data_IF_488128475439
#
_entry.id   IF_488128475439
#
_cell.length_a   1.000
_cell.length_b   1.000
_cell.length_c   1.000
_cell.angle_alpha   90.00
_cell.angle_beta   90.00
_cell.angle_gamma   90.00
#
_symmetry.space_group_name_H-M   'P 1'
#
loop_
_entity.id
_entity.type
_entity.pdbx_description
1 polymer ?
#
# COMPACT_ATOMS: atom_id res chain seq x y z
N UNK A 1 18.86 15.25 0.93
CA UNK A 1 17.24 14.60 0.30
C UNK A 1 17.59 13.24 0.82
N UNK A 2 16.40 12.67 0.84
CA UNK A 2 16.47 11.22 1.59
C UNK A 2 16.63 10.45 0.49
N UNK A 3 17.37 9.27 0.79
CA UNK A 3 17.45 7.97 -0.75
C UNK A 3 15.66 8.01 -1.23
N UNK A 4 15.87 7.84 -2.39
CA UNK A 4 14.45 7.23 -3.00
C UNK A 4 13.50 5.82 -2.27
N UNK A 5 14.11 4.98 -1.61
CA UNK A 5 13.63 3.90 -0.85
C UNK A 5 13.44 4.41 0.85
N UNK A 6 14.22 5.23 1.20
CA UNK A 6 13.87 5.60 2.49
C UNK A 6 12.59 6.74 2.14
N UNK A 7 12.82 7.23 1.21
CA UNK A 7 11.26 8.20 0.80
C UNK A 7 9.73 7.05 0.34
N UNK A 8 9.78 6.30 -0.29
CA UNK A 8 9.08 5.30 -0.39
C UNK A 8 8.40 4.97 1.24
N UNK A 9 9.53 4.29 1.62
CA UNK A 9 9.07 3.52 2.95
C UNK A 9 8.43 4.37 4.17
N UNK A 10 8.51 5.90 3.72
CA UNK A 10 8.05 6.93 4.73
C UNK A 10 6.71 7.30 4.36
N UNK A 11 6.47 7.41 2.63
CA UNK A 11 5.17 7.70 2.56
C UNK A 11 4.41 6.01 2.07
N UNK A 12 5.00 5.09 2.18
CA UNK A 12 4.08 4.29 1.97
C UNK A 12 3.59 3.95 3.93
N UNK A 13 3.73 3.94 4.86
CA UNK A 13 4.03 4.32 5.99
C UNK A 13 2.27 5.25 6.54
N UNK A 14 3.10 6.09 5.76
CA UNK A 14 1.86 7.59 6.10
C UNK A 14 0.39 6.85 4.55
N UNK A 15 0.85 5.98 3.58
CA UNK A 15 -0.22 6.25 3.04
C UNK A 15 -1.72 5.05 4.35
N UNK A 16 -0.76 4.31 4.43
CA UNK A 16 -1.40 2.99 5.36
C UNK A 16 -2.38 3.72 6.19
N UNK A 17 -1.63 4.79 7.34
CA UNK A 17 -2.37 5.44 8.00
C UNK A 17 -3.43 6.51 7.61
N UNK A 18 -3.47 7.17 6.40
CA UNK A 18 -4.30 8.27 5.82
C UNK A 18 -5.43 7.10 5.19
N UNK A 19 -5.49 5.95 4.58
CA UNK A 19 -6.52 4.77 4.08
C UNK A 19 -7.31 4.74 5.39
N UNK A 20 -6.35 4.37 6.40
CA UNK A 20 -6.87 3.74 7.45
C UNK A 20 -8.12 5.24 7.94
N UNK A 21 -7.48 5.99 8.65
CA UNK A 21 -8.73 7.17 8.76
C UNK A 21 -9.19 7.51 8.17
N UNK A 22 -8.80 7.40 6.38
CA UNK A 22 -10.55 7.97 5.72
C UNK A 22 -11.64 6.33 5.70
N UNK A 23 -11.47 5.69 6.50
CA UNK A 23 -12.30 4.72 6.18
C UNK A 23 -11.96 3.14 5.58
N UNK A 24 -11.05 3.49 4.23
CA UNK A 24 -10.57 2.57 3.34
C UNK A 24 -10.02 1.10 3.68
N UNK A 25 -8.91 1.50 4.51
CA UNK A 25 -8.27 0.14 5.07
C UNK A 25 -9.08 -0.02 6.94
N UNK A 26 -9.65 -1.40 7.00
CA UNK A 26 -10.04 -1.81 8.35
C UNK A 26 -8.80 -2.61 8.71
N UNK A 27 -8.91 -3.05 9.96
CA UNK A 27 -7.79 -3.59 10.90
C UNK A 27 -6.85 -4.65 9.70
N UNK A 28 -7.36 -5.24 8.53
CA UNK A 28 -6.71 -6.51 7.76
C UNK A 28 -6.07 -6.01 6.39
N UNK A 29 -6.88 -5.01 5.84
CA UNK A 29 -6.29 -4.71 4.67
C UNK A 29 -5.28 -4.06 4.79
N UNK A 30 -4.44 -3.77 3.45
CA UNK A 30 -2.92 -3.61 3.17
C UNK A 30 -2.98 -2.57 2.13
N UNK A 31 -1.53 -1.92 1.74
CA UNK A 31 -0.88 -1.69 1.14
C UNK A 31 0.75 -1.62 0.77
N UNK A 32 0.69 -1.89 -0.51
CA UNK A 32 2.12 -1.96 -1.51
C UNK A 32 2.68 -0.75 -2.03
N UNK A 33 3.76 -0.60 -2.54
CA UNK A 33 4.68 0.20 -3.52
C UNK A 33 5.40 -0.97 -3.93
N UNK A 34 5.93 -0.67 -5.74
CA UNK A 34 6.76 -1.57 -6.40
C UNK A 34 7.96 -0.31 -5.58
N UNK A 35 9.27 -1.34 -5.76
CA UNK A 35 10.42 -0.75 -5.07
C UNK A 35 11.06 0.08 -5.97
N UNK A 36 11.37 1.26 -5.63
CA UNK A 36 11.78 2.08 -6.51
C UNK A 36 13.26 2.09 -7.67
N UNK A 37 13.92 1.29 -6.78
CA UNK A 37 15.11 1.43 -7.76
C UNK A 37 15.03 -0.03 -8.01
N UNK A 38 14.25 -1.25 -7.82
CA UNK A 38 14.02 -2.01 -8.90
C UNK A 38 13.06 -3.08 -8.82
N UNK A 39 12.24 -3.07 -10.17
CA UNK A 39 11.06 -3.13 -10.35
C UNK A 39 10.47 -4.62 -10.19
N UNK A 40 11.24 -5.51 -9.53
CA UNK A 40 11.13 -6.86 -9.64
C UNK A 40 10.51 -6.98 -8.15
N UNK A 41 10.79 -5.78 -7.26
CA UNK A 41 11.06 -5.76 -5.92
C UNK A 41 9.16 -5.22 -5.64
N UNK A 42 8.82 -5.30 -4.33
CA UNK A 42 8.23 -4.34 -3.85
C UNK A 42 8.05 -3.80 -2.42
N UNK A 43 7.35 -3.21 -1.85
CA UNK A 43 7.62 -2.81 -0.13
C UNK A 43 6.61 -2.76 0.63
N UNK A 44 6.30 -3.59 1.62
CA UNK A 44 5.23 -3.97 2.07
C UNK A 44 5.38 -3.90 3.19
N UNK A 45 4.41 -3.74 4.26
CA UNK A 45 4.45 -3.75 5.86
C UNK A 45 4.05 -5.35 6.50
N UNK A 46 4.95 -5.48 7.63
CA UNK A 46 4.73 -6.55 8.31
C UNK A 46 3.06 -6.83 8.60
N UNK A 47 2.80 -7.68 8.70
CA UNK A 47 0.90 -8.13 9.23
C UNK A 47 1.46 -7.00 10.97
N UNK A 48 0.03 -6.15 10.25
CA UNK A 48 -0.09 -5.35 11.68
C UNK A 48 -1.28 -4.01 11.35
N UNK A 49 -1.87 -3.65 12.00
CA UNK A 49 -3.44 -3.12 11.68
C UNK A 49 -2.43 -1.93 10.82
N UNK A 50 -2.83 -1.32 9.89
CA UNK A 50 -2.95 -0.23 8.64
C UNK A 50 -2.70 1.18 9.99
N UNK A 51 -3.78 1.26 10.62
CA UNK A 51 -3.60 2.72 11.68
C UNK A 51 -2.49 2.66 12.22
N UNK A 52 -1.78 1.26 12.17
CA UNK A 52 -0.44 1.39 13.51
C UNK A 52 0.77 1.61 12.90
N UNK A 53 0.58 1.09 11.33
CA UNK A 53 2.34 0.81 10.59
C UNK A 53 2.92 2.27 10.33
N UNK A 54 4.51 1.74 11.29
CA UNK A 54 5.20 2.34 11.07
C UNK A 54 7.03 2.24 10.12
N UNK A 55 7.36 2.86 9.93
CA UNK A 55 8.44 2.72 8.29
C UNK A 55 9.26 2.14 8.81
N UNK A 56 9.59 1.20 10.18
CA UNK A 56 9.98 0.43 10.40
C UNK A 56 9.53 -1.17 10.35
N UNK A 57 7.89 -1.04 10.11
CA UNK A 57 7.17 -2.12 9.78
C UNK A 57 7.39 -2.74 8.22
N UNK A 58 7.66 -1.66 7.21
CA UNK A 58 7.69 -1.98 5.77
C UNK A 58 9.00 -2.82 5.61
N UNK A 59 9.02 -4.18 5.03
CA UNK A 59 9.37 -5.15 4.34
C UNK A 59 9.54 -5.43 2.85
N UNK A 60 10.80 -5.41 2.92
CA UNK A 60 11.24 -5.88 1.21
C UNK A 60 10.69 -7.51 0.85
N UNK A 61 9.77 -7.25 -0.38
CA UNK A 61 9.69 -8.49 -1.07
C UNK A 61 10.06 -8.65 -2.37
N UNK A 62 10.22 -9.99 -2.94
CA UNK A 62 10.28 -10.18 -4.37
C UNK A 62 8.65 -10.38 -5.04
N UNK A 63 8.68 -10.30 -6.10
CA UNK A 63 7.66 -11.01 -6.98
C UNK A 63 6.74 -12.50 -6.63
N UNK A 64 7.29 -12.85 -6.10
CA UNK A 64 7.41 -14.23 -5.71
C UNK A 64 6.66 -14.56 -4.15
N UNK A 65 7.01 -12.71 -4.00
CA UNK A 65 6.27 -12.65 -2.41
C UNK A 65 7.14 -12.93 -1.46
N UNK A 66 8.19 -13.56 -1.48
CA UNK A 66 9.12 -13.98 -0.82
C UNK A 66 10.21 -12.63 0.31
N UNK A 67 10.05 -12.54 1.49
CA UNK A 67 10.79 -11.54 2.10
C UNK A 67 12.20 -11.89 1.39
N UNK A 68 12.94 -10.49 1.17
CA UNK A 68 13.99 -10.49 0.96
C UNK A 68 15.35 -10.81 2.29
N UNK A 69 14.84 -10.27 3.61
CA UNK A 69 15.13 -11.14 4.48
C UNK A 69 13.90 -11.91 5.55
N UNK A 70 14.37 -12.86 6.34
CA UNK A 70 13.73 -13.91 7.14
C UNK A 70 13.28 -12.70 8.58
N UNK A 71 12.31 -12.39 8.50
CA UNK A 71 11.62 -11.38 9.64
C UNK A 71 11.19 -12.70 10.58
N UNK A 72 11.45 -12.03 11.42
CA UNK A 72 10.73 -12.47 13.23
C UNK A 72 9.28 -12.43 13.06
N UNK A 73 8.94 -11.85 12.32
CA UNK A 73 7.47 -10.85 12.65
C UNK A 73 6.42 -11.75 11.55
N UNK A 74 5.37 -11.60 11.84
CA UNK A 74 4.00 -11.92 11.09
C UNK A 74 3.89 -11.23 9.60
N UNK A 75 3.48 -12.08 8.90
CA UNK A 75 3.33 -11.17 7.46
C UNK A 75 2.24 -11.67 6.77
N UNK A 76 1.60 -10.72 6.03
CA UNK A 76 0.35 -11.00 5.73
C UNK A 76 0.32 -12.30 4.58
N UNK A 77 -0.97 -12.65 5.14
CA UNK A 77 -1.11 -13.80 4.60
C UNK A 77 -1.58 -13.65 2.88
N UNK A 78 -2.03 -12.78 2.51
CA UNK A 78 -2.76 -12.22 1.48
C UNK A 78 -1.51 -11.41 0.26
N UNK A 79 -0.60 -11.21 1.38
CA UNK A 79 0.72 -10.87 0.02
C UNK A 79 0.97 -11.50 -0.85
N UNK A 80 0.10 -12.31 -1.55
CA UNK A 80 0.03 -13.06 -3.14
C UNK A 80 -0.72 -12.00 -3.75
N UNK A 81 -1.68 -11.07 -3.90
CA UNK A 81 -2.39 -10.21 -4.20
C UNK A 81 -1.66 -9.73 -4.64
N UNK A 82 -0.23 -9.18 -4.01
CA UNK A 82 0.50 -7.98 -4.32
C UNK A 82 1.27 -8.48 -5.20
N UNK A 83 1.90 -9.28 -4.98
CA UNK A 83 3.06 -9.97 -6.14
C UNK A 83 2.42 -10.32 -7.52
N UNK A 84 1.60 -10.77 -7.27
CA UNK A 84 1.04 -12.01 -8.79
C UNK A 84 0.30 -10.61 -9.50
N UNK A 85 -0.06 -9.14 -9.63
CA UNK A 85 -0.22 -8.03 -9.91
C UNK A 85 0.92 -7.65 -10.41
N UNK A 86 1.97 -7.30 -9.54
CA UNK A 86 3.29 -7.06 -10.16
C UNK A 86 3.61 -7.47 -11.31
N UNK A 87 3.60 -9.14 -11.31
CA UNK A 87 4.00 -9.67 -12.01
C UNK A 87 3.25 -9.62 -13.28
N UNK A 88 1.57 -9.57 -13.60
CA UNK A 88 0.93 -9.13 -14.55
C UNK A 88 0.96 -7.69 -15.29
N UNK A 89 1.32 -7.06 -14.01
CA UNK A 89 0.80 -5.28 -15.00
C UNK A 89 2.73 -4.35 -14.39
N UNK A 90 3.06 -4.35 -15.46
CA UNK A 90 4.56 -3.55 -15.38
C UNK A 90 4.30 -1.83 -15.09
N UNK A 91 3.07 -1.26 -15.54
CA UNK A 91 2.28 -0.29 -15.61
C UNK A 91 2.05 -0.09 -13.92
N UNK A 92 2.25 -1.11 -12.86
CA UNK A 92 1.02 -0.61 -11.62
C UNK A 92 2.26 -0.35 -10.66
N UNK A 93 2.70 0.62 -9.99
CA UNK A 93 3.70 0.86 -9.16
C UNK A 93 2.96 0.73 -7.97
N UNK A 94 1.60 0.74 -7.29
CA UNK A 94 1.01 0.80 -6.36
C UNK A 94 0.18 -0.31 -6.05
N UNK A 95 -0.27 -0.83 -5.13
CA UNK A 95 -1.71 -1.67 -4.78
C UNK A 95 -2.08 -1.78 -3.49
N UNK A 96 -3.28 -1.84 -3.58
CA UNK A 96 -4.22 -1.47 -2.09
C UNK A 96 -5.00 -2.55 -1.89
N UNK A 97 -5.10 -3.83 -1.16
CA UNK A 97 -6.49 -4.59 -0.43
C UNK A 97 -7.25 -3.94 0.65
N UNK A 98 -8.95 -3.83 0.26
CA UNK A 98 -9.19 -3.40 1.45
C UNK A 98 -10.80 -4.16 1.14
N UNK A 99 -11.25 -3.90 2.72
CA UNK A 99 -12.52 -4.54 2.99
C UNK A 99 -13.63 -3.32 3.36
N UNK A 100 -13.43 -1.58 2.63
CA UNK A 100 -14.36 -0.80 2.79
C UNK A 100 -15.54 -0.85 3.51
N UNK A 101 -16.13 -1.01 3.69
CA UNK A 101 -17.66 -0.48 4.25
C UNK A 101 -18.18 -0.13 2.89
N UNK A 102 -18.07 0.85 2.69
CA UNK A 102 -19.06 1.42 1.47
C UNK A 102 -19.10 0.76 -0.04
N UNK A 103 -17.75 -0.44 0.08
CA UNK A 103 -17.28 -0.53 -1.00
C UNK A 103 -18.12 -2.53 -1.27
N UNK A 104 -18.41 -3.12 0.02
CA UNK A 104 -18.51 -4.25 0.48
C UNK A 104 -20.24 -4.59 -0.30
N UNK A 105 -21.05 -3.72 0.22
CA UNK A 105 -22.18 -4.22 -0.91
C UNK A 105 -22.37 -4.66 -2.02
N UNK A 106 -21.04 -3.71 -2.94
CA UNK A 106 -20.79 -4.15 -4.54
C UNK A 106 -20.25 -5.60 -4.49
N UNK A 107 -19.16 -6.07 -3.64
CA UNK A 107 -18.82 -7.08 -3.38
C UNK A 107 -19.56 -7.98 -3.54
N UNK A 108 -20.68 -8.01 -2.67
CA UNK A 108 -22.39 -9.08 -2.37
C UNK A 108 -22.65 -8.79 -3.76
N UNK A 109 -23.19 -7.61 -4.42
CA UNK A 109 -24.31 -7.31 -4.98
C UNK A 109 -23.83 -6.98 -6.33
N UNK A 110 -22.58 -6.30 -6.28
CA UNK A 110 -22.37 -5.79 -8.32
C UNK A 110 -23.30 -4.94 -8.48
N UNK A 111 -23.13 -4.37 -9.35
CA UNK A 111 -21.64 -3.65 -10.34
C UNK A 111 -21.63 -2.33 -9.33
N UNK A 112 -20.66 -1.73 -9.41
CA UNK A 112 -19.62 -0.25 -9.09
C UNK A 112 -19.59 -0.07 -10.67
N UNK A 113 -20.09 0.89 -10.30
CA UNK A 113 -19.73 2.18 -11.51
C UNK A 113 -19.70 3.59 -11.22
N UNK A 114 -18.80 4.68 -11.85
CA UNK A 114 -18.81 5.96 -11.39
C UNK A 114 -19.52 6.51 -11.59
N UNK A 115 -19.89 7.29 -10.89
CA UNK A 115 -21.67 8.24 -10.80
C UNK A 115 -20.85 9.45 -10.66
N UNK A 116 -19.83 10.16 -10.02
CA UNK A 116 -19.35 11.31 -10.14
C UNK A 116 -18.25 11.62 -10.48
N UNK A 117 -18.06 12.90 -10.95
CA UNK A 117 -16.52 12.64 -11.70
C UNK A 117 -15.28 12.66 -10.80
N UNK A 118 -15.27 12.46 -9.68
CA UNK A 118 -14.03 12.16 -8.77
C UNK A 118 -13.94 10.37 -8.85
N UNK A 119 -15.43 10.21 -8.98
CA UNK A 119 -15.47 8.29 -9.11
C UNK A 119 -14.97 7.94 -10.15
N UNK A 120 -14.59 8.83 -11.24
CA UNK A 120 -13.83 8.58 -12.65
C UNK A 120 -12.70 7.93 -12.34
N UNK A 121 -11.74 7.97 -11.05
CA UNK A 121 -10.45 7.95 -10.68
C UNK A 121 -10.14 6.38 -10.72
N UNK A 122 -11.65 5.62 -10.35
CA UNK A 122 -11.41 3.93 -10.64
C UNK A 122 -11.46 3.50 -11.72
N UNK A 123 -11.70 4.61 -13.11
CA UNK A 123 -11.55 3.72 -14.34
C UNK A 123 -13.35 3.47 -14.45
N UNK A 124 -13.21 2.74 -15.82
CA UNK A 124 -14.50 2.39 -16.15
C UNK A 124 -15.58 1.27 -14.71
N UNK A 125 -16.17 0.59 -15.06
CA UNK A 125 -17.21 -0.20 -13.91
C UNK A 125 -15.81 -1.22 -13.58
N UNK A 126 -15.89 -1.17 -12.45
CA UNK A 126 -14.67 -2.77 -11.80
C UNK A 126 -15.25 -4.36 -12.41
N UNK A 127 -14.38 -4.84 -12.79
CA UNK A 127 -14.77 -6.35 -12.93
C UNK A 127 -14.70 -7.05 -11.46
N UNK A 128 -15.82 -8.26 -11.55
CA UNK A 128 -16.09 -9.22 -10.45
C UNK A 128 -15.57 -10.67 -10.48
N UNK A 129 -14.50 -10.67 -9.62
CA UNK A 129 -13.64 -12.05 -9.28
C UNK A 129 -14.55 -13.00 -7.87
N UNK A 130 -15.18 -13.93 -8.39
CA UNK A 130 -15.34 -14.92 -7.69
C UNK A 130 -14.56 -16.01 -7.68
N UNK A 131 -14.07 -16.39 -6.86
CA UNK A 131 -12.50 -17.50 -6.22
C UNK A 131 -13.68 -19.04 -6.21
N UNK A 132 -14.86 -18.72 -6.05
CA UNK A 132 -15.39 -19.99 -6.37
C UNK A 132 -15.52 -20.65 -8.24
N UNK A 133 -15.56 -19.40 -8.96
CA UNK A 133 -15.49 -20.60 -10.25
C UNK A 133 -14.45 -21.05 -10.46
N UNK A 134 -13.67 -20.55 -10.10
CA UNK A 134 -12.00 -21.72 -10.41
C UNK A 134 -11.72 -22.44 -9.29
N UNK A 135 -11.84 -22.56 -8.08
CA UNK A 135 -11.20 -22.64 -7.05
C UNK A 135 -12.11 -23.53 -5.77
N UNK A 136 -13.50 -23.68 -6.93
CA UNK A 136 -14.78 -24.07 -5.29
C UNK A 136 -14.54 -23.22 -4.11
N UNK A 137 -15.40 -24.41 -2.66
CA UNK A 137 -15.04 -24.13 -1.61
C UNK A 137 -13.54 -23.20 -1.39
N UNK A 138 -13.90 -22.03 -0.77
CA UNK A 138 -12.04 -21.88 -0.25
C UNK A 138 -12.51 -21.32 1.23
N UNK A 139 -11.73 -20.38 2.06
CA UNK A 139 -11.89 -19.81 3.02
C UNK A 139 -12.09 -18.05 2.98
N UNK A 140 -12.24 -18.09 1.18
CA UNK A 140 -12.19 -17.14 0.80
C UNK A 140 -10.86 -15.80 0.68
N UNK A 141 -10.01 -16.24 1.93
CA UNK A 141 -7.98 -15.62 1.69
C UNK A 141 -7.56 -16.08 0.21
N UNK A 142 -6.74 -14.95 -0.55
CA UNK A 142 -6.16 -14.96 -1.39
C UNK A 142 -4.69 -15.61 -0.90
N UNK A 143 -4.38 -16.80 -0.71
CA UNK A 143 -3.40 -17.34 -0.15
C UNK A 143 -2.32 -17.68 -0.75
N UNK A 144 -2.45 -18.67 -2.50
CA UNK A 144 -2.00 -19.29 -3.14
C UNK A 144 -1.41 -18.49 -4.26
N UNK A 145 -0.65 -18.91 -4.83
CA UNK A 145 0.01 -17.89 -6.29
C UNK A 145 -1.18 -18.05 -7.52
N UNK A 146 -1.92 -19.29 -7.50
CA UNK A 146 -2.75 -19.53 -8.43
C UNK A 146 -4.20 -18.73 -8.52
N UNK A 147 -4.45 -18.32 -6.52
CA UNK A 147 -5.87 -17.60 -6.69
C UNK A 147 -5.28 -16.20 -7.27
N UNK A 148 -3.55 -15.38 -6.35
CA UNK A 148 -3.55 -14.41 -6.91
C UNK A 148 -3.28 -14.31 -8.49
N UNK A 149 -2.99 -15.16 -9.17
CA UNK A 149 -2.80 -15.17 -10.58
C UNK A 149 -4.08 -15.16 -11.29
N UNK A 150 -4.94 -15.44 -11.35
CA UNK A 150 -6.74 -15.57 -11.43
C UNK A 150 -7.10 -14.05 -10.80
N UNK A 151 -6.99 -13.71 -9.68
CA UNK A 151 -7.48 -12.11 -9.43
C UNK A 151 -6.41 -11.04 -10.56
N UNK A 152 -5.29 -11.50 -10.79
CA UNK A 152 -4.69 -10.52 -11.45
C UNK A 152 -5.01 -10.55 -12.75
N UNK A 153 -5.59 -11.69 -13.42
CA UNK A 153 -5.96 -12.02 -14.67
C UNK A 153 -7.77 -10.90 -14.76
N UNK A 154 -8.35 -11.48 -13.83
CA UNK A 154 -9.55 -10.60 -13.89
C UNK A 154 -9.59 -9.18 -13.57
N UNK A 155 -8.54 -8.44 -13.11
CA UNK A 155 -8.06 -7.12 -13.17
C UNK A 155 -8.09 -6.75 -14.22
N UNK A 156 -7.38 -7.34 -14.97
CA UNK A 156 -6.73 -6.80 -16.48
C UNK A 156 -6.23 -5.50 -16.42
N UNK A 157 -6.87 -4.77 -17.43
CA UNK A 157 -6.28 -3.54 -17.74
C UNK A 157 -6.88 -2.72 -16.77
N UNK A 158 -8.09 -2.95 -16.12
CA UNK A 158 -8.18 -2.43 -14.96
C UNK A 158 -7.99 -1.39 -13.43
N UNK A 159 -8.49 -0.62 -13.47
CA UNK A 159 -7.73 0.21 -12.06
C UNK A 159 -8.39 -0.31 -10.70
N UNK A 160 -9.21 -0.87 -10.79
CA UNK A 160 -9.75 -2.07 -9.54
C UNK A 160 -10.61 -3.07 -10.09
N UNK A 161 -10.76 -3.92 -9.01
CA UNK A 161 -11.45 -5.79 -8.54
C UNK A 161 -12.42 -5.57 -7.89
N UNK A 162 -13.90 -5.92 -7.94
CA UNK A 162 -14.74 -6.69 -6.85
C UNK A 162 -14.04 -8.05 -6.42
N UNK A 163 -13.93 -8.44 -5.46
CA UNK A 163 -13.47 -9.73 -4.84
C UNK A 163 -14.65 -9.97 -4.25
N UNK A 164 -15.77 -11.54 -4.75
CA UNK A 164 -17.09 -11.90 -4.09
C UNK A 164 -16.89 -12.35 -2.69
N UNK A 165 -17.87 -11.36 -2.38
CA UNK A 165 -18.02 -11.51 -0.29
C UNK A 165 -16.47 -11.35 0.16
N UNK A 166 -15.51 -10.83 0.25
CA UNK A 166 -14.74 -10.75 0.52
C UNK A 166 -13.83 -8.86 0.67
N UNK A 167 -13.74 -8.71 -0.46
CA UNK A 167 -13.41 -7.43 -0.62
C UNK A 167 -13.67 -5.94 -2.32
N UNK A 168 -12.18 -5.16 -1.96
CA UNK A 168 -11.32 -4.58 -2.89
C UNK A 168 -10.07 -4.80 -3.34
N UNK A 169 -9.42 -4.65 -4.72
CA UNK A 169 -8.01 -4.38 -4.73
C UNK A 169 -8.15 -3.14 -5.80
N UNK A 170 -7.74 -2.44 -5.31
CA UNK A 170 -7.50 -1.02 -5.97
C UNK A 170 -5.59 -0.73 -7.14
N UNK A 171 -5.61 -0.29 -7.89
CA UNK A 171 -4.19 -0.72 -8.33
C UNK A 171 -3.85 0.93 -8.80
N UNK A 172 -2.42 1.68 -8.43
CA UNK A 172 -2.20 3.15 -9.45
C UNK A 172 -1.12 3.36 -9.66
N UNK A 173 -0.43 3.94 -10.48
CA UNK A 173 0.68 4.41 -11.46
C UNK A 173 1.90 4.58 -9.71
N UNK A 174 1.66 5.12 -8.91
CA UNK A 174 1.87 5.80 -7.84
C UNK A 174 1.53 5.96 -6.65
N UNK A 175 2.27 5.93 -5.94
CA UNK A 175 1.47 5.41 -4.05
C UNK A 175 0.18 6.62 -4.08
N UNK A 176 0.72 7.92 -4.13
CA UNK A 176 -0.34 8.93 -3.96
C UNK A 176 -1.72 8.94 -4.95
N UNK A 177 -1.22 8.99 -6.21
CA UNK A 177 -3.04 8.16 -7.13
C UNK A 177 -3.33 6.76 -6.52
N UNK A 178 -3.09 6.16 -6.11
CA UNK A 178 -3.49 4.91 -5.61
C UNK A 178 -4.05 5.23 -4.50
N UNK A 179 -4.28 6.35 -3.66
CA UNK A 179 -4.49 6.43 -2.30
C UNK A 179 -5.81 7.71 -3.03
N UNK A 180 -5.64 8.44 -3.48
CA UNK A 180 -6.64 9.50 -3.86
C UNK A 180 -8.00 8.67 -5.14
N UNK A 181 -7.21 7.27 -5.65
CA UNK A 181 -8.57 6.50 -6.21
C UNK A 181 -8.85 5.74 -5.25
N UNK A 182 -8.42 5.10 -4.14
CA UNK A 182 -9.10 4.36 -3.50
C UNK A 182 -9.91 5.18 -2.33
N UNK A 183 -10.09 6.03 -2.32
CA UNK A 183 -10.79 7.29 -1.38
C UNK A 183 -11.78 7.54 -2.18
N UNK A 184 -11.30 7.91 -3.95
CA UNK A 184 -12.73 8.10 -4.51
C UNK A 184 -13.36 7.22 -4.93
N UNK A 185 -13.42 6.26 -4.69
CA UNK A 185 -13.76 4.33 -4.77
C UNK A 185 -14.70 4.33 -4.36
N UNK A 186 -14.27 4.86 -2.73
CA UNK A 186 -15.41 4.45 -1.60
C UNK A 186 -16.42 5.52 -1.40
N UNK A 187 -16.14 6.78 -1.97
CA UNK A 187 -16.89 8.05 -1.74
C UNK A 187 -17.81 7.13 -3.08
N UNK A 188 -17.39 7.18 -4.50
CA UNK A 188 -18.32 6.78 -5.42
C UNK A 188 -19.39 5.67 -5.04
N UNK A 189 -18.58 4.35 -4.11
CA UNK A 189 -19.80 3.28 -3.95
C UNK A 189 -20.65 4.21 -3.02
N UNK A 190 -20.24 4.76 -1.97
CA UNK A 190 -21.07 5.57 -1.02
C UNK A 190 -22.28 6.45 -1.30
N UNK A 191 -22.12 7.22 -3.00
CA UNK A 191 -23.26 7.93 -3.68
C UNK A 191 -24.01 7.30 -4.14
N UNK A 192 -23.18 6.15 -5.09
CA UNK A 192 -24.40 5.08 -5.84
C UNK A 192 -25.01 4.44 -4.90
N UNK A 193 -24.32 3.79 -3.76
CA UNK A 193 -25.74 3.23 -2.70
C UNK A 193 -26.85 4.17 -2.31
N UNK A 194 -26.52 5.23 -1.99
CA UNK A 194 -27.32 6.93 -1.68
C UNK A 194 -28.11 6.85 -2.74
N UNK A 195 -28.00 6.47 -3.70
CA UNK A 195 -28.70 6.96 -5.48
C UNK A 195 -29.79 6.34 -5.48
N UNK A 196 -29.26 4.71 -5.13
CA UNK A 196 -30.52 3.63 -4.80
C UNK A 196 -31.48 3.88 -4.45
N UNK A 197 -31.26 4.52 -3.62
CA UNK A 197 -32.61 4.77 -2.50
C UNK A 197 -33.87 6.23 -3.28
N UNK A 198 -32.83 7.02 -4.18
CA UNK A 198 -33.91 7.84 -4.88
C UNK A 198 -33.97 7.07 -6.18
N UNK A 199 -33.43 6.38 -6.84
CA UNK A 199 -33.70 5.91 -7.68
C UNK A 199 -32.79 5.00 -8.88
N UNK A 200 -32.48 4.86 -10.20
CA UNK A 200 -31.81 4.15 -10.55
C UNK A 200 -30.66 4.95 -10.90
N UNK A 201 -29.36 5.10 -10.30
CA UNK A 201 -28.51 6.40 -10.29
C UNK A 201 -27.50 5.98 -12.31
N UNK A 202 -27.17 6.90 -12.90
CA UNK A 202 -26.73 7.57 -14.12
C UNK A 202 -25.14 7.45 -14.26
N UNK A 203 -24.53 6.39 -14.36
CA UNK A 203 -23.26 6.13 -14.58
C UNK A 203 -22.95 7.23 -15.36
N UNK A 204 -21.64 7.98 -15.25
CA UNK A 204 -20.76 8.80 -16.33
C UNK A 204 -21.01 7.51 -17.12
N UNK A 205 -20.76 8.49 -18.56
CA UNK A 205 -20.71 8.37 -20.04
C UNK A 205 -19.26 7.83 -20.40
N UNK A 206 -18.38 6.80 -20.49
CA UNK A 206 -17.10 6.55 -20.97
C UNK A 206 -16.25 7.70 -21.20
N UNK A 207 -16.78 8.46 -22.15
CA UNK A 207 -16.13 9.99 -22.74
C UNK A 207 -15.59 10.44 -21.18
N UNK A 208 -16.53 10.80 -20.81
CA UNK A 208 -16.37 11.29 -19.32
C UNK A 208 -15.57 10.89 -18.26
N UNK A 209 -15.54 9.80 -18.42
CA UNK A 209 -14.90 8.55 -17.36
C UNK A 209 -13.52 8.83 -17.66
N UNK A 210 -13.01 8.90 -19.25
CA UNK A 210 -11.64 9.18 -19.58
C UNK A 210 -11.23 10.44 -19.33
N UNK A 211 -12.23 11.82 -19.69
CA UNK A 211 -12.03 12.95 -19.36
C UNK A 211 -12.32 13.31 -17.99
N UNK A 212 -12.73 12.77 -17.02
CA UNK A 212 -12.30 12.87 -15.47
C UNK A 212 -11.52 12.10 -15.28
N UNK A 213 -11.12 11.33 -15.38
CA UNK A 213 -9.77 10.15 -14.63
C UNK A 213 -8.76 10.63 -15.03
N UNK A 214 -8.59 11.02 -16.62
CA UNK A 214 -7.39 11.80 -16.64
C UNK A 214 -6.91 13.01 -15.67
N UNK A 215 -8.19 14.07 -15.83
CA UNK A 215 -8.02 15.10 -14.59
C UNK A 215 -7.28 14.62 -12.99
N UNK A 216 -8.40 13.56 -13.13
CA UNK A 216 -7.59 13.39 -11.38
C UNK A 216 -6.34 12.90 -11.32
N UNK A 217 -5.88 11.73 -12.13
CA UNK A 217 -4.77 11.35 -11.87
C UNK A 217 -3.48 12.65 -12.50
N UNK A 218 -3.91 14.08 -12.88
CA UNK A 218 -2.86 14.76 -13.20
C UNK A 218 -1.73 15.31 -11.80
N UNK A 219 -0.70 15.90 -11.38
CA UNK A 219 0.35 15.80 -10.62
C UNK A 219 -0.10 16.78 -9.63
N UNK A 220 -1.03 17.57 -10.02
CA UNK A 220 -1.66 18.98 -9.55
C UNK A 220 -2.58 18.53 -8.23
N UNK A 221 -3.59 17.51 -9.17
CA UNK A 221 -4.79 17.09 -8.52
C UNK A 221 -4.21 16.26 -7.30
N UNK A 222 -3.36 15.48 -7.23
CA UNK A 222 -2.61 14.24 -7.01
C UNK A 222 -2.15 14.97 -5.80
N UNK A 223 -1.57 15.80 -5.76
CA UNK A 223 -0.60 16.55 -4.50
C UNK A 223 -2.02 17.66 -3.86
N UNK A 224 -2.42 18.18 -4.61
CA UNK A 224 -3.64 18.81 -3.46
C UNK A 224 -4.43 17.28 -2.40
N UNK A 225 -4.42 16.35 -3.15
CA UNK A 225 -5.29 15.48 -2.47
C UNK A 225 -4.35 14.90 -1.50
N UNK A 226 -3.39 14.40 -2.01
CA UNK A 226 -2.24 13.77 -1.09
C UNK A 226 -1.94 14.60 0.87
N UNK A 227 -1.90 16.14 0.24
CA UNK A 227 -1.63 17.12 1.16
C UNK A 227 -3.10 17.72 1.96
N UNK A 228 -3.90 17.49 1.69
CA UNK A 228 -5.16 17.74 2.69
C UNK A 228 -5.55 16.21 3.25
N UNK A 229 -5.10 15.51 2.72
CA UNK A 229 -5.22 13.80 3.81
C UNK A 229 -4.14 13.37 4.53
N UNK A 230 -3.39 14.36 4.36
CA UNK A 230 -1.82 14.02 4.86
C UNK A 230 -2.19 15.44 6.21
N UNK A 231 -2.91 16.33 6.22
CA UNK A 231 -3.15 17.56 7.04
C UNK A 231 -4.39 16.68 7.85
N UNK A 232 -5.49 16.47 7.36
CA UNK A 232 -6.57 15.56 8.24
C UNK A 232 -5.47 14.59 9.21
N UNK A 233 -4.89 13.50 8.67
CA UNK A 233 -4.19 12.67 9.81
C UNK A 233 -3.63 13.31 10.24
N UNK A 234 -2.69 14.31 10.66
CA UNK A 234 -1.86 15.05 11.59
C UNK A 234 -2.61 15.64 12.04
N UNK A 235 -3.93 16.63 12.26
CA UNK A 235 -5.13 17.21 12.86
C UNK A 235 -5.58 15.68 13.81
N UNK A 236 -5.44 14.97 13.57
CA UNK A 236 -6.16 13.71 14.45
C UNK A 236 -4.63 13.25 15.14
N UNK A 237 -3.73 13.50 15.59
CA UNK A 237 -2.61 13.06 16.23
C UNK A 237 -2.13 11.48 15.37
N UNK A 238 -2.62 11.00 14.21
CA UNK A 238 -2.34 10.21 13.41
C UNK A 238 -0.88 9.86 12.90
N UNK A 239 -0.52 10.51 12.33
CA UNK A 239 1.00 10.98 11.63
C UNK A 239 1.73 9.28 12.27
N UNK A 240 2.57 8.84 11.50
CA UNK A 240 3.59 7.66 11.80
C UNK A 240 5.10 8.75 12.57
N UNK A 241 5.38 7.95 13.67
CA UNK A 241 6.48 8.62 14.00
C UNK A 241 7.77 8.87 12.97
N UNK A 242 8.61 9.71 13.12
CA UNK A 242 10.18 10.00 12.28
C UNK A 242 10.73 8.87 12.63
N UNK A 243 11.25 8.66 11.75
CA UNK A 243 12.17 7.55 11.63
C UNK A 243 13.13 8.58 11.86
N UNK A 244 14.18 7.64 13.30
CA UNK A 244 15.11 8.66 14.09
C UNK A 244 16.50 8.35 12.86
N UNK A 245 17.58 9.63 12.40
CA UNK A 245 18.55 8.75 12.04
C UNK A 245 19.20 7.95 13.17
N UNK A 246 19.91 6.39 12.37
CA UNK A 246 20.28 5.48 13.13
C UNK A 246 21.77 6.31 13.71
N UNK A 247 21.61 6.08 14.93
CA UNK A 247 22.99 6.85 15.82
C UNK A 247 24.42 5.96 15.42
N UNK A 248 25.08 7.20 14.73
CA UNK A 248 26.15 6.61 14.72
C UNK A 248 27.06 6.00 15.09
N UNK A 249 27.82 4.65 14.80
CA UNK A 249 28.30 4.12 15.57
C UNK A 249 29.63 4.53 16.37
N UNK A 250 29.06 4.97 17.93
CA UNK A 250 30.59 5.77 18.58
C UNK A 250 31.83 4.62 18.49
N UNK A 251 32.47 5.93 17.62
CA UNK A 251 33.91 5.24 17.05
C UNK A 251 34.42 5.01 18.54
N UNK A 252 34.76 4.01 18.70
CA UNK A 252 35.64 3.30 20.32
C UNK A 252 37.15 4.29 20.20
N UNK A 253 37.08 4.98 21.30
CA UNK A 253 38.46 5.65 21.49
C UNK A 253 39.30 4.42 21.74
N UNK A 254 40.01 4.61 20.85
CA UNK A 254 41.11 3.69 20.88
C UNK A 254 42.40 4.46 22.59
N UNK A 255 42.35 3.37 23.77
CA UNK A 255 43.03 3.52 24.41
C UNK A 255 44.42 3.76 23.79
N UNK A 256 45.21 4.77 23.64
CA UNK A 256 46.27 4.83 23.61
C UNK A 256 46.56 4.42 24.91
N UNK A 257 47.86 2.81 25.19
CA UNK A 257 49.17 2.79 26.02
C UNK A 257 50.05 3.21 25.88
N UNK A 258 50.30 4.29 26.68
CA UNK A 258 51.45 5.17 26.65
C UNK A 258 52.57 4.06 27.85
N UNK A 259 53.32 2.94 27.18
CA UNK A 259 54.29 2.23 27.97
C UNK A 259 55.09 3.15 28.79
N UNK A 260 55.51 3.58 29.99
CA UNK A 260 56.30 3.72 30.80
C UNK A 260 57.28 2.90 30.64
N UNK A 261 58.43 2.96 29.80
CA UNK A 261 60.10 2.49 29.90
C UNK A 261 60.31 2.62 31.35
N UNK A 262 60.74 1.93 31.95
CA UNK A 262 61.42 2.55 33.10
C UNK A 262 63.23 1.57 33.43
N UNK A 263 63.84 1.84 32.70
CA UNK A 263 65.06 1.94 33.05
C UNK A 263 65.48 1.21 34.58
N UNK A 264 66.17 -0.04 34.31
CA UNK A 264 66.99 -0.34 35.86
C UNK A 264 68.41 -0.47 35.50
N UNK A 265 68.76 0.71 36.00
CA UNK A 265 70.35 1.04 36.34
C UNK A 265 70.65 -0.18 36.86
N UNK A 266 71.88 -1.12 36.48
CA UNK A 266 72.87 -2.12 37.35
C UNK A 266 74.07 -1.01 37.81
N UNK A 267 74.07 -1.06 39.33
CA UNK A 267 75.04 -0.97 40.15
C UNK A 267 75.61 -1.84 40.34
N UNK A 268 77.32 -1.88 40.26
CA UNK A 268 78.35 -3.16 40.54
C UNK A 268 78.72 -2.74 41.92
N UNK A 269 78.85 -4.10 42.72
CA UNK A 269 79.87 -3.77 43.87
C UNK A 269 79.41 -4.79 44.64
N UNK A 270 80.13 -5.90 45.02
CA UNK A 270 81.49 -6.41 45.49
C UNK A 270 80.97 -7.85 45.54
#
# INVERSE_FOLDING_TARGET
MLSGITQAIEELALANRILAHEGVLDAFGHVSVRHPNNPDRYLLSRSRSPLLIEPDDILEFTLDTEPLRSPKVLLYAERVIHGCIYQARRDVFAVCHHHAPAVMPFCIAGPIAPVFHLGAAMGEEAPFWDQYDEFGATNLLVVKPEEGRSLARTLGQHSAVLMNRHGATVVGANLKELVARAIFTCQNAEYQLHALALGTPQPLHRGEIKLAGTLSAMPNVVTRTWEYWSARLEASGGLPPRRMPAKAPRRAMARSARGTARERRKGRRR
#
